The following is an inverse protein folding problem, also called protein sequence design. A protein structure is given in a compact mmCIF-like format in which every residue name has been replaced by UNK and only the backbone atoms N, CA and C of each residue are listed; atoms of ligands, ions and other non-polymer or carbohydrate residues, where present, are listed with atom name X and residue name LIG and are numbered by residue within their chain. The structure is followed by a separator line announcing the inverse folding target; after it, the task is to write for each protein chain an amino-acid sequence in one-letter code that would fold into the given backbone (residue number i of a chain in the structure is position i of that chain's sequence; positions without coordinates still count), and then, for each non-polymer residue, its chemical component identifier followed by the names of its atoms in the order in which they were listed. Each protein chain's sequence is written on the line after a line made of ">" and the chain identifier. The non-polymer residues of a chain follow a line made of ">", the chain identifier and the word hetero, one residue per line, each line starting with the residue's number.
data_IF_165760757619
#
_entry.id   IF_165760757619
#
_cell.length_a   1.000
_cell.length_b   1.000
_cell.length_c   1.000
_cell.angle_alpha   90.00
_cell.angle_beta   90.00
_cell.angle_gamma   90.00
#
_symmetry.space_group_name_H-M   'P 1'
#
loop_
_entity.id
_entity.type
_entity.pdbx_description
1 polymer ?
#
# COMPACT_ATOMS: atom_id res chain seq x y z
N UNK A 1 0.82 -7.24 16.70
CA UNK A 1 -0.33 -6.78 15.49
C UNK A 1 0.45 -6.30 14.56
N UNK A 2 0.61 -7.14 13.12
CA UNK A 2 1.14 -6.62 11.90
C UNK A 2 0.62 -5.31 11.26
N UNK A 3 1.83 -4.14 10.93
CA UNK A 3 1.43 -2.86 10.28
C UNK A 3 0.68 -3.29 9.21
N UNK A 4 0.09 -2.80 8.21
CA UNK A 4 0.54 -2.67 6.92
C UNK A 4 -0.44 -1.59 5.95
N UNK A 5 0.57 -1.39 5.50
CA UNK A 5 0.45 0.37 3.91
C UNK A 5 0.22 -0.39 2.77
N UNK A 6 -1.02 -0.21 2.47
CA UNK A 6 -1.94 -0.81 0.80
C UNK A 6 -2.23 0.28 -0.16
N UNK A 7 -1.05 0.31 -0.55
CA UNK A 7 -1.20 1.43 -1.81
C UNK A 7 -1.56 0.48 -3.27
N UNK A 8 -2.57 1.75 -3.23
CA UNK A 8 -3.69 1.28 -4.34
C UNK A 8 -5.36 0.22 -3.66
N UNK A 9 -5.29 1.34 -2.61
CA UNK A 9 -6.47 0.56 -1.42
C UNK A 9 -7.72 0.51 -2.31
N UNK A 10 -8.08 0.95 -2.97
CA UNK A 10 -9.15 0.85 -3.87
C UNK A 10 -9.28 0.40 -5.38
N UNK A 11 -8.54 -0.27 -5.57
CA UNK A 11 -8.54 -1.26 -6.45
C UNK A 11 -8.80 -2.38 -5.95
N UNK A 12 -8.50 -3.63 -6.93
CA UNK A 12 -9.04 -5.09 -6.67
C UNK A 12 -8.48 -5.68 -5.85
N UNK A 13 -7.38 -5.58 -5.72
CA UNK A 13 -5.77 -6.04 -4.46
C UNK A 13 -6.22 -5.58 -2.91
N UNK A 14 -6.43 -4.19 -3.16
CA UNK A 14 -7.06 -3.28 -2.30
C UNK A 14 -7.99 -3.16 -1.45
N UNK A 15 -9.36 -3.47 -2.06
CA UNK A 15 -10.53 -4.14 -1.66
C UNK A 15 -10.35 -5.39 -1.27
N UNK A 16 -10.00 -6.37 -1.50
CA UNK A 16 -9.34 -7.60 -0.90
C UNK A 16 -8.75 -8.29 0.26
N UNK A 17 -8.09 -6.70 0.03
CA UNK A 17 -6.86 -7.21 0.93
C UNK A 17 -7.42 -6.33 2.48
N UNK A 18 -8.55 -5.62 2.50
CA UNK A 18 -8.95 -4.74 3.39
C UNK A 18 -10.29 -5.90 4.10
N UNK A 19 -10.66 -6.62 3.28
CA UNK A 19 -11.75 -7.43 3.51
C UNK A 19 -11.13 -8.78 4.21
N UNK A 20 -9.78 -8.87 3.92
CA UNK A 20 -9.05 -9.98 4.84
C UNK A 20 -8.31 -9.13 6.15
N UNK A 21 -8.24 -8.33 6.39
CA UNK A 21 -7.84 -7.66 7.34
C UNK A 21 -9.38 -7.14 8.70
N UNK A 22 -10.06 -6.88 7.83
CA UNK A 22 -11.05 -6.51 8.39
C UNK A 22 -11.66 -8.07 8.89
N UNK A 23 -11.42 -9.33 8.44
CA UNK A 23 -11.89 -10.39 9.22
C UNK A 23 -10.46 -11.04 9.74
N UNK A 24 -9.81 -10.42 10.23
CA UNK A 24 -8.22 -11.06 10.81
C UNK A 24 -8.25 -9.42 11.64
N UNK A 25 -9.05 -8.70 12.22
CA UNK A 25 -8.55 -7.64 12.63
C UNK A 25 -7.74 -7.40 13.98
N UNK A 26 -7.21 -8.75 14.70
CA UNK A 26 -6.56 -8.99 15.60
C UNK A 26 -5.25 -9.41 15.17
N UNK A 27 -4.79 -9.64 14.10
CA UNK A 27 -3.62 -9.93 13.48
C UNK A 27 -2.89 -8.80 12.49
N UNK A 28 -3.89 -7.89 12.37
CA UNK A 28 -3.31 -6.52 11.18
C UNK A 28 -4.00 -5.25 11.88
N UNK A 29 -2.95 -4.31 11.36
CA UNK A 29 -3.64 -3.14 11.53
C UNK A 29 -3.07 -2.45 10.54
N UNK A 30 -4.18 -1.56 9.95
CA UNK A 30 -4.20 -0.64 8.66
C UNK A 30 -3.40 0.61 9.31
N UNK A 31 -1.62 0.58 8.97
CA UNK A 31 -1.04 2.26 9.11
C UNK A 31 -1.61 3.28 7.81
N UNK A 32 -1.51 2.57 6.80
CA UNK A 32 -1.84 3.88 5.49
C UNK A 32 -2.20 3.21 4.36
N UNK A 33 -3.16 4.33 3.80
CA UNK A 33 -4.33 3.90 2.83
C UNK A 33 -3.59 4.95 1.49
N UNK A 34 -3.98 4.31 0.52
CA UNK A 34 -3.34 5.16 -0.98
C UNK A 34 -4.07 4.80 -1.75
N UNK A 35 -4.56 5.86 -2.68
CA UNK A 35 -5.42 5.84 -3.60
C UNK A 35 -5.03 6.90 -4.76
N UNK A 36 -4.68 6.47 -6.40
CA UNK A 36 -4.84 7.86 -7.11
C UNK A 36 -5.54 8.55 -7.38
N UNK A 37 -6.63 8.33 -7.55
CA UNK A 37 -7.80 9.99 -7.72
C UNK A 37 -9.37 9.16 -7.04
N UNK A 38 -9.46 8.03 -6.27
CA UNK A 38 -10.54 7.68 -5.92
C UNK A 38 -11.24 8.09 -4.75
N UNK A 39 -11.01 9.93 -4.03
CA UNK A 39 -11.11 10.32 -3.15
C UNK A 39 -12.40 9.76 -2.03
N UNK A 40 -13.55 9.35 -2.86
CA UNK A 40 -14.61 9.34 -2.16
C UNK A 40 -14.60 7.71 -1.27
N UNK A 41 -13.79 6.80 -2.33
CA UNK A 41 -13.77 5.07 -1.85
C UNK A 41 -12.69 5.67 -0.81
N UNK A 42 -11.52 6.26 -0.58
CA UNK A 42 -10.11 6.37 0.30
C UNK A 42 -11.00 6.92 1.68
N UNK A 43 -11.57 8.11 1.26
CA UNK A 43 -12.29 8.73 2.38
C UNK A 43 -13.05 7.33 3.22
N UNK A 44 -14.08 6.95 2.71
CA UNK A 44 -14.80 5.66 3.58
C UNK A 44 -13.96 4.79 3.86
N UNK A 45 -12.95 4.04 3.49
CA UNK A 45 -11.85 3.31 4.20
C UNK A 45 -10.83 3.94 5.14
N UNK A 46 -10.66 4.70 5.22
CA UNK A 46 -10.07 5.89 6.19
C UNK A 46 -10.96 6.17 7.29
N UNK A 47 -12.63 6.49 7.41
CA UNK A 47 -13.39 6.56 8.17
C UNK A 47 -13.51 4.90 8.76
N UNK A 48 -13.60 3.82 8.15
CA UNK A 48 -13.74 2.16 8.88
C UNK A 48 -12.13 2.44 9.55
N UNK A 49 -11.02 2.18 8.45
CA UNK A 49 -9.80 1.38 9.27
C UNK A 49 -9.31 2.46 10.01
N UNK A 50 -9.57 3.45 9.88
CA UNK A 50 -8.46 4.62 10.89
C UNK A 50 -6.78 4.83 10.85
N UNK A 51 -6.28 4.43 9.47
CA UNK A 51 -5.23 4.35 9.48
C UNK A 51 -4.34 5.64 10.24
N UNK A 52 -3.13 5.95 10.33
CA UNK A 52 -2.39 7.08 10.85
C UNK A 52 -2.10 7.76 9.57
N UNK A 53 -2.21 7.38 8.44
CA UNK A 53 -1.67 8.03 7.33
C UNK A 53 -2.52 7.90 6.26
N UNK A 54 -3.33 8.68 5.56
CA UNK A 54 -3.49 8.66 3.73
C UNK A 54 -2.90 9.71 2.70
N UNK A 55 -3.00 8.68 1.62
CA UNK A 55 -1.88 9.38 0.44
C UNK A 55 -2.54 9.51 -0.73
N UNK A 56 -3.32 10.02 -1.38
CA UNK A 56 -3.96 10.72 -3.28
C UNK A 56 -2.46 10.72 -4.15
N UNK A 57 -3.01 10.54 -5.62
CA UNK A 57 -1.69 10.11 -6.05
C UNK A 57 -1.98 11.77 -7.03
N UNK A 58 -3.27 12.00 -7.21
CA UNK A 58 -3.67 13.19 -8.07
C UNK A 58 -3.56 14.41 -6.56
N UNK A 59 -2.39 15.14 -6.72
CA UNK A 59 -2.22 16.37 -5.55
C UNK A 59 -3.56 17.21 -5.25
N UNK A 60 -4.10 17.50 -6.60
CA UNK A 60 -5.00 18.45 -6.06
C UNK A 60 -6.46 17.89 -5.78
N UNK A 61 -6.68 16.97 -5.24
CA UNK A 61 -7.49 15.73 -4.54
C UNK A 61 -7.17 16.04 -3.36
N UNK A 62 -6.14 16.85 -2.65
CA UNK A 62 -5.78 16.78 -1.13
C UNK A 62 -6.80 17.31 0.03
N UNK A 63 -7.17 18.46 -1.01
CA UNK A 63 -8.03 18.93 0.01
C UNK A 63 -9.48 18.22 0.39
N UNK A 64 -9.94 17.99 -1.11
CA UNK A 64 -11.52 16.96 -0.41
C UNK A 64 -10.93 15.97 0.20
N UNK A 65 -10.20 15.44 0.08
CA UNK A 65 -9.81 14.25 1.12
C UNK A 65 -9.56 14.19 2.40
N UNK A 66 -8.85 15.64 2.48
CA UNK A 66 -8.69 16.50 3.97
C UNK A 66 -10.19 16.59 4.75
N UNK A 67 -11.01 17.29 4.10
CA UNK A 67 -12.43 17.54 4.67
C UNK A 67 -12.67 16.45 4.73
N UNK A 68 -12.95 15.33 3.97
CA UNK A 68 -13.73 14.12 4.38
C UNK A 68 -13.34 13.06 5.50
N UNK A 69 -12.06 12.85 6.05
CA UNK A 69 -11.53 12.49 6.83
C UNK A 69 -11.20 12.56 8.19
N UNK A 70 -11.10 11.55 9.22
CA UNK A 70 -11.29 11.74 10.75
C UNK A 70 -9.92 13.09 10.84
N UNK A 71 -9.96 13.53 11.99
CA UNK A 71 -9.37 14.75 12.04
C UNK A 71 -7.76 13.60 12.92
N UNK A 72 -6.85 14.11 13.26
CA UNK A 72 -5.43 13.41 13.36
C UNK A 72 -4.62 12.55 12.00
N UNK A 73 -5.58 11.70 11.29
CA UNK A 73 -4.63 11.52 10.05
C UNK A 73 -3.82 12.22 9.03
N UNK A 74 -2.44 11.69 8.95
CA UNK A 74 -2.04 12.68 8.23
C UNK A 74 -2.12 12.24 6.79
N UNK A 75 -2.13 13.50 5.59
CA UNK A 75 -2.55 13.06 4.21
C UNK A 75 -1.15 14.03 4.09
N UNK A 76 -0.51 12.43 2.26
CA UNK A 76 0.22 13.33 2.03
C UNK A 76 -0.68 13.10 -0.08
N UNK A 77 0.47 13.83 -0.15
CA UNK A 77 -0.52 13.91 -1.74
C UNK A 77 0.90 14.24 -3.28
N UNK A 78 0.69 13.90 -4.00
CA UNK A 78 1.25 13.43 -5.39
C UNK A 78 2.59 13.28 -5.50
N UNK A 79 3.86 13.35 -6.00
CA UNK A 79 4.54 12.65 -6.08
C UNK A 79 5.30 12.08 -5.00
N UNK A 80 5.90 10.65 -4.49
CA UNK A 80 6.63 10.27 -3.86
C UNK A 80 6.03 9.94 -2.52
N UNK A 81 4.80 10.28 -2.66
CA UNK A 81 3.59 10.08 -1.70
C UNK A 81 3.80 8.55 -1.09
N UNK A 82 3.20 7.71 -2.10
CA UNK A 82 3.41 6.17 -1.87
C UNK A 82 4.16 5.66 -1.56
N UNK A 83 5.57 6.02 -2.06
CA UNK A 83 6.70 5.42 -1.69
C UNK A 83 7.21 5.63 -0.13
N UNK A 84 6.80 6.59 -0.12
CA UNK A 84 6.78 7.10 1.58
C UNK A 84 6.04 6.00 2.84
N UNK A 85 4.77 5.74 2.23
CA UNK A 85 4.17 5.20 3.11
C UNK A 85 4.51 3.90 3.04
N UNK A 86 5.11 3.47 1.98
CA UNK A 86 5.80 1.81 1.63
C UNK A 86 6.62 1.40 2.89
N UNK A 87 7.19 2.42 3.25
CA UNK A 87 8.34 2.48 4.21
C UNK A 87 7.80 2.22 5.34
N UNK A 88 7.09 2.74 5.84
CA UNK A 88 6.58 3.01 7.51
C UNK A 88 6.14 1.76 7.65
N UNK A 89 5.01 0.82 7.39
CA UNK A 89 4.21 -0.46 8.08
C UNK A 89 5.29 -1.64 7.90
N UNK A 90 5.34 -2.60 8.49
CA UNK A 90 6.11 -3.71 8.55
C UNK A 90 6.16 -4.52 7.37
N UNK A 91 4.65 -4.42 6.88
CA UNK A 91 4.53 -5.30 5.37
C UNK A 91 3.83 -3.49 4.28
N UNK A 92 4.28 -4.06 3.23
CA UNK A 92 3.53 -2.97 2.61
C UNK A 92 2.70 -3.35 1.31
N UNK A 93 1.40 -3.82 0.80
CA UNK A 93 0.73 -4.62 -0.06
C UNK A 93 1.00 -3.50 -1.68
N UNK A 94 1.51 -3.73 -2.14
CA UNK A 94 1.90 -3.08 -3.66
C UNK A 94 0.53 -3.27 -4.90
N UNK A 95 -0.72 -2.76 -4.70
CA UNK A 95 -1.87 -3.11 -5.32
C UNK A 95 -1.79 -1.93 -6.69
N UNK A 96 -0.92 -1.15 -6.77
CA UNK A 96 -0.63 -0.03 -7.78
C UNK A 96 -0.30 -0.28 -9.42
N UNK A 97 -1.03 -0.29 -10.25
CA UNK A 97 -0.48 -0.77 -11.39
C UNK A 97 0.19 0.01 -11.96
N UNK A 98 1.12 -0.18 -13.27
CA UNK A 98 2.25 0.64 -14.23
C UNK A 98 2.78 0.90 -13.38
N UNK A 99 4.08 1.90 -13.93
CA UNK A 99 4.97 2.21 -13.84
C UNK A 99 5.23 3.06 -12.10
N UNK A 100 3.87 3.53 -11.69
CA UNK A 100 3.79 3.90 -10.42
C UNK A 100 4.04 3.02 -9.14
N UNK A 101 3.56 1.95 -9.68
CA UNK A 101 3.89 0.93 -8.78
C UNK A 101 5.46 0.22 -8.43
N UNK A 102 6.47 0.50 -9.81
CA UNK A 102 7.65 0.43 -9.50
C UNK A 102 8.30 1.18 -8.43
N UNK A 103 7.85 2.11 -7.75
CA UNK A 103 8.31 3.14 -7.15
C UNK A 103 8.49 2.36 -5.87
N UNK A 104 7.30 2.17 -5.77
CA UNK A 104 6.52 1.26 -4.49
C UNK A 104 7.25 -0.07 -4.18
N UNK A 105 7.39 -0.55 -4.95
CA UNK A 105 8.22 -1.80 -4.48
C UNK A 105 9.70 -1.60 -4.48
N UNK A 106 10.42 -0.56 -5.18
CA UNK A 106 11.74 -0.48 -4.73
C UNK A 106 12.10 0.21 -3.69
N UNK A 107 11.23 1.02 -2.94
CA UNK A 107 11.32 1.90 -1.62
C UNK A 107 11.24 0.55 -0.75
N UNK A 108 9.48 -0.15 -0.79
CA UNK A 108 9.99 -1.20 0.08
C UNK A 108 11.10 -2.35 0.47
N UNK A 109 11.26 -2.73 -0.31
CA UNK A 109 12.64 -3.58 -0.63
C UNK A 109 13.67 -2.65 0.35
N UNK A 110 13.88 -1.11 -0.32
CA UNK A 110 15.05 -0.59 0.03
C UNK A 110 15.16 -0.26 1.48
N UNK A 111 14.16 -0.30 2.28
CA UNK A 111 13.99 -0.04 3.46
C UNK A 111 13.64 -1.11 4.49
N UNK A 112 14.00 -2.36 3.65
CA UNK A 112 13.64 -3.86 4.22
C UNK A 112 12.26 -4.44 4.87
N UNK A 113 11.34 -3.87 4.07
CA UNK A 113 9.94 -4.12 4.57
C UNK A 113 9.51 -5.25 3.61
N UNK A 114 8.73 -6.07 4.19
CA UNK A 114 7.89 -7.22 3.16
C UNK A 114 7.24 -6.64 2.67
N UNK A 115 7.35 -6.88 1.00
CA UNK A 115 6.21 -6.43 0.09
C UNK A 115 5.30 -7.55 -0.63
N UNK A 116 4.43 -7.41 -0.41
CA UNK A 116 3.36 -8.58 -1.33
C UNK A 116 3.28 -7.56 -2.45
N UNK A 117 3.34 -8.39 -4.10
CA UNK A 117 3.00 -7.57 -5.61
C UNK A 117 2.09 -7.96 -6.04
N UNK A 118 1.50 -7.73 -6.94
CA UNK A 118 0.57 -7.95 -7.00
C UNK A 118 0.98 -8.15 -9.01
N UNK A 119 1.23 -6.89 -8.99
CA UNK A 119 1.75 -7.02 -10.25
C UNK A 119 3.76 -7.52 -10.75
N UNK A 120 2.95 -9.17 -11.44
CA UNK A 120 4.08 -9.54 -11.90
C UNK A 120 5.28 -9.33 -12.88
N UNK A 121 4.13 -8.30 -13.63
CA UNK A 121 4.67 -8.04 -15.15
C UNK A 121 5.96 -6.99 -14.49
N UNK A 122 5.66 -5.83 -14.20
CA UNK A 122 6.52 -5.05 -13.59
C UNK A 122 8.01 -5.70 -13.06
N UNK A 123 7.94 -6.65 -12.03
CA UNK A 123 8.32 -7.54 -11.39
C UNK A 123 9.65 -7.89 -12.67
N UNK A 124 8.88 -8.31 -13.81
CA UNK A 124 9.59 -9.00 -15.05
C UNK A 124 10.64 -7.93 -15.79
N UNK A 125 10.14 -6.67 -15.95
CA UNK A 125 10.38 -5.98 -16.52
C UNK A 125 11.61 -4.84 -15.71
N UNK A 126 11.38 -4.85 -14.22
CA UNK A 126 12.52 -4.24 -13.45
C UNK A 126 13.53 -5.17 -12.81
N UNK A 127 13.40 -6.41 -13.20
CA UNK A 127 14.21 -7.39 -12.38
C UNK A 127 15.94 -6.99 -11.80
N UNK A 128 16.52 -6.41 -12.85
CA UNK A 128 17.68 -6.04 -12.65
C UNK A 128 17.73 -4.99 -11.66
N UNK A 129 16.64 -3.93 -11.26
CA UNK A 129 16.56 -2.94 -10.10
C UNK A 129 16.31 -3.70 -9.30
N UNK A 130 15.22 -4.82 -9.22
CA UNK A 130 14.87 -5.44 -8.08
C UNK A 130 15.73 -6.34 -7.56
N UNK A 131 15.97 -6.97 -7.92
CA UNK A 131 17.37 -8.44 -7.32
C UNK A 131 18.61 -8.00 -6.21
N UNK A 132 18.89 -6.62 -6.88
CA UNK A 132 19.91 -5.97 -5.57
C UNK A 132 19.33 -5.88 -4.50
N UNK A 133 18.31 -5.16 -4.36
CA UNK A 133 16.87 -4.73 -2.98
C UNK A 133 16.58 -6.10 -2.54
N UNK A 134 16.62 -7.07 -2.79
CA UNK A 134 15.90 -8.18 -2.18
C UNK A 134 16.81 -9.02 -1.47
N UNK A 135 17.99 -8.35 -1.33
CA UNK A 135 19.27 -8.90 -0.28
C UNK A 135 19.13 -7.68 1.44
N UNK A 136 18.46 -6.81 0.98
CA UNK A 136 18.25 -5.72 2.26
C UNK A 136 17.70 -6.42 3.50
N UNK A 137 18.42 -6.31 4.21
CA UNK A 137 18.02 -7.09 5.77
C UNK A 137 16.42 -6.59 5.71
N UNK A 138 15.72 -7.60 6.18
CA UNK A 138 14.58 -7.87 6.08
C UNK A 138 13.55 -7.61 4.98
N UNK A 139 13.91 -7.16 4.34
CA UNK A 139 13.30 -7.08 2.61
C UNK A 139 12.60 -9.17 2.36
N UNK A 140 11.63 -8.95 2.18
CA UNK A 140 11.06 -9.76 1.54
C UNK A 140 9.83 -9.81 0.50
N UNK A 141 9.88 -10.37 -0.46
CA UNK A 141 9.09 -10.01 -2.10
C UNK A 141 8.16 -11.39 -1.74
N UNK A 142 6.62 -11.05 -1.71
CA UNK A 142 5.18 -12.01 -1.28
C UNK A 142 5.23 -11.86 -2.68
N UNK A 143 4.96 -12.87 -3.60
CA UNK A 143 3.66 -12.65 -4.89
C UNK A 143 2.34 -12.73 -4.60
N UNK A 144 1.38 -11.76 -4.84
CA UNK A 144 0.31 -12.03 -4.32
C UNK A 144 -0.72 -12.12 -5.87
N UNK A 145 -1.84 -12.59 -5.69
CA UNK A 145 -2.77 -13.00 -7.06
C UNK A 145 -4.11 -12.29 -6.53
N UNK A 146 -4.64 -11.80 -7.82
CA UNK A 146 -6.36 -11.90 -7.47
C UNK A 146 -7.03 -12.34 -6.71
N UNK A 147 -6.67 -13.79 -6.58
CA UNK A 147 -7.48 -14.96 -6.74
C UNK A 147 -6.87 -15.78 -5.43
N UNK A 148 -5.64 -15.91 -5.02
CA UNK A 148 -5.41 -16.23 -4.15
C UNK A 148 -4.65 -15.23 -3.19
N UNK A 149 -5.00 -14.33 -2.24
CA UNK A 149 -4.74 -13.23 -1.32
C UNK A 149 -4.43 -13.81 0.05
N UNK A 150 -3.48 -14.43 -0.29
CA UNK A 150 -2.91 -15.01 1.28
C UNK A 150 -2.19 -14.19 1.82
N UNK A 151 -2.83 -12.80 3.16
CA UNK A 151 -2.30 -12.65 3.90
C UNK A 151 -1.88 -13.40 5.06
N UNK A 152 -2.91 -14.49 4.95
CA UNK A 152 -2.10 -15.66 6.18
C UNK A 152 -0.57 -16.07 6.34
N UNK A 153 0.27 -15.86 5.67
CA UNK A 153 1.63 -16.26 5.85
C UNK A 153 2.30 -15.18 5.38
N UNK A 154 1.92 -13.72 5.76
CA UNK A 154 2.32 -12.75 6.16
C UNK A 154 2.93 -12.47 7.63
#
# INVERSE_FOLDING_TARGET
>A
MKTISVLGSTGSIGTQTLEVVRSESDRFRILALAAWSSVELLIAQAKEFRPDAVAIGQAELAGELRSGIPSGIEVLAGEGAFEELATRSEVAINGVVGFAGLGVTLAALASGRRLALANKESLIAAGPLVQPLRSTPGAELIPVDSEHLSLIHI
#
